data_IF_302101250735
#
_entry.id   IF_302101250735
#
_cell.length_a   1.000
_cell.length_b   1.000
_cell.length_c   1.000
_cell.angle_alpha   90.00
_cell.angle_beta   90.00
_cell.angle_gamma   90.00
#
_symmetry.space_group_name_H-M   'P 1'
#
loop_
_entity.id
_entity.type
_entity.pdbx_description
1 polymer ?
#
# COMPACT_ATOMS: atom_id res chain seq x y z
N UNK A 1 0.12 -9.09 -24.31
CA UNK A 1 0.72 -8.35 -23.33
C UNK A 1 0.99 -9.13 -22.03
N UNK A 2 1.86 -9.36 -21.27
CA UNK A 2 2.17 -9.68 -19.94
C UNK A 2 1.53 -8.61 -19.27
N UNK A 3 0.37 -9.37 -18.32
CA UNK A 3 -0.49 -8.88 -17.45
C UNK A 3 0.14 -8.19 -16.04
N UNK A 4 0.01 -7.01 -15.32
CA UNK A 4 0.65 -6.68 -14.34
C UNK A 4 -0.58 -6.79 -12.82
N UNK A 5 -0.31 -7.50 -11.89
CA UNK A 5 -1.37 -6.62 -10.85
C UNK A 5 -0.69 -6.67 -9.71
N UNK A 6 -1.38 -5.85 -8.81
CA UNK A 6 -0.58 -5.18 -7.06
C UNK A 6 -1.88 -5.65 -6.42
N UNK A 7 -1.92 -5.69 -5.15
CA UNK A 7 -3.18 -5.82 -4.38
C UNK A 7 -4.20 -4.76 -4.50
N UNK A 8 -3.48 -3.29 -4.38
CA UNK A 8 -4.75 -2.53 -4.51
C UNK A 8 -5.34 -2.47 -5.65
N UNK A 9 -4.96 -2.82 -7.12
CA UNK A 9 -5.43 -2.74 -8.65
C UNK A 9 -6.26 -4.03 -8.11
N UNK A 10 -6.07 -4.84 -7.48
CA UNK A 10 -6.86 -6.12 -7.37
C UNK A 10 -7.78 -5.80 -6.64
N UNK A 11 -8.30 -4.94 -5.70
CA UNK A 11 -8.77 -4.63 -4.65
C UNK A 11 -9.82 -3.32 -5.07
N UNK A 12 -9.33 -2.66 -6.02
CA UNK A 12 -10.21 -1.48 -7.07
C UNK A 12 -11.14 -2.31 -7.82
N UNK A 13 -10.58 -3.35 -8.52
CA UNK A 13 -11.53 -4.24 -9.45
C UNK A 13 -12.37 -4.80 -8.64
N UNK A 14 -12.06 -5.63 -7.73
CA UNK A 14 -13.50 -6.12 -7.11
C UNK A 14 -14.03 -5.22 -6.25
N UNK A 15 -13.84 -4.26 -6.01
CA UNK A 15 -14.79 -2.95 -5.51
C UNK A 15 -15.40 -2.49 -6.35
N UNK A 16 -15.04 -1.61 -7.68
CA UNK A 16 -16.01 -1.59 -8.63
C UNK A 16 -14.93 -1.46 -9.91
N UNK A 17 -15.60 -2.23 -11.32
CA UNK A 17 -14.64 -2.51 -11.98
C UNK A 17 -14.34 -1.12 -12.81
N UNK A 18 -15.14 -0.17 -12.91
CA UNK A 18 -15.15 1.41 -13.41
C UNK A 18 -14.46 1.89 -12.44
N UNK A 19 -14.28 1.90 -11.40
CA UNK A 19 -13.69 2.40 -10.67
C UNK A 19 -12.16 1.93 -10.51
N UNK A 20 -11.30 0.79 -10.74
CA UNK A 20 -10.40 0.23 -11.51
C UNK A 20 -10.15 0.84 -12.84
N UNK A 21 -11.07 1.17 -14.01
CA UNK A 21 -10.98 2.05 -14.93
C UNK A 21 -10.22 2.86 -14.94
N UNK A 22 -11.42 3.72 -14.49
CA UNK A 22 -11.20 4.99 -13.99
C UNK A 22 -9.44 5.21 -13.28
N UNK A 23 -8.51 4.60 -12.20
CA UNK A 23 -7.41 4.98 -11.87
C UNK A 23 -6.38 4.11 -12.47
N UNK A 24 -6.86 3.25 -12.63
CA UNK A 24 -5.71 1.82 -13.83
C UNK A 24 -5.29 2.40 -15.01
N UNK A 25 -6.57 2.32 -16.21
CA UNK A 25 -6.62 2.45 -17.36
C UNK A 25 -6.82 4.35 -17.90
N UNK A 26 -7.91 4.83 -17.41
CA UNK A 26 -8.00 6.21 -17.55
C UNK A 26 -6.80 7.23 -16.99
N UNK A 27 -6.60 6.82 -15.67
CA UNK A 27 -5.51 7.50 -14.75
C UNK A 27 -6.14 9.13 -14.69
N UNK A 28 -7.17 9.09 -14.28
CA UNK A 28 -8.08 9.97 -13.84
C UNK A 28 -7.68 10.66 -12.86
N UNK A 29 -7.23 11.92 -12.62
CA UNK A 29 -6.77 12.39 -11.28
C UNK A 29 -7.78 12.46 -10.14
N UNK A 30 -7.42 12.31 -8.97
CA UNK A 30 -8.33 12.10 -7.62
C UNK A 30 -7.55 13.23 -6.92
N UNK A 31 -8.31 13.63 -5.91
CA UNK A 31 -8.42 14.45 -5.24
C UNK A 31 -7.01 14.01 -4.14
N UNK A 32 -5.94 14.44 -3.26
CA UNK A 32 -5.43 14.14 -2.43
C UNK A 32 -6.09 14.05 -0.94
N UNK A 33 -6.36 13.11 -0.40
CA UNK A 33 -7.19 12.89 1.04
C UNK A 33 -6.14 12.63 1.91
N UNK A 34 -6.49 13.81 3.04
CA UNK A 34 -6.04 14.29 4.53
C UNK A 34 -5.77 12.52 5.23
N UNK A 35 -7.21 11.42 4.74
CA UNK A 35 -6.71 10.49 5.02
C UNK A 35 -5.66 9.38 4.95
N UNK A 36 -5.80 9.68 3.00
CA UNK A 36 -4.40 8.39 2.52
C UNK A 36 -3.24 9.44 3.10
N UNK A 37 -3.06 10.69 2.92
CA UNK A 37 -1.68 11.78 3.39
C UNK A 37 -1.35 11.03 4.43
N UNK A 38 -2.17 11.24 5.48
CA UNK A 38 -2.02 10.68 7.05
C UNK A 38 -1.45 9.09 7.02
N UNK A 39 -2.19 8.15 6.29
CA UNK A 39 -1.46 6.81 6.03
C UNK A 39 -0.17 7.04 5.58
N UNK A 40 -0.11 7.93 4.23
CA UNK A 40 1.86 7.71 4.26
C UNK A 40 2.56 8.52 4.91
N UNK A 41 2.34 9.14 5.73
CA UNK A 41 3.15 9.80 6.54
C UNK A 41 3.37 8.76 7.27
N UNK A 42 2.14 8.29 8.39
CA UNK A 42 2.23 7.15 9.47
C UNK A 42 3.57 6.08 9.35
N UNK A 43 3.20 5.49 7.61
CA UNK A 43 4.00 4.61 7.56
C UNK A 43 5.37 5.22 7.43
N UNK A 44 5.59 5.99 6.61
CA UNK A 44 6.78 7.00 6.46
C UNK A 44 7.88 7.40 8.11
N UNK A 45 7.15 7.12 8.89
CA UNK A 45 7.55 7.24 10.38
C UNK A 45 7.74 6.32 10.72
N UNK A 46 6.95 5.23 10.74
CA UNK A 46 7.30 3.69 11.35
C UNK A 46 8.46 3.25 10.33
N UNK A 47 8.96 3.61 9.30
CA UNK A 47 9.98 2.76 8.23
C UNK A 47 10.95 3.60 9.00
N UNK A 48 11.05 4.74 8.99
CA UNK A 48 11.87 5.88 9.58
C UNK A 48 12.76 5.13 11.04
N UNK A 49 11.88 5.42 11.55
CA UNK A 49 11.75 4.44 12.87
C UNK A 49 12.79 3.70 13.21
N UNK A 50 13.01 2.48 12.58
CA UNK A 50 14.02 1.55 12.50
C UNK A 50 15.37 1.94 12.04
N UNK A 51 15.48 3.18 11.41
CA UNK A 51 16.73 3.42 11.09
C UNK A 51 17.87 3.76 12.36
N UNK A 52 16.96 4.26 13.71
CA UNK A 52 17.55 4.54 14.68
C UNK A 52 18.13 3.09 15.38
N UNK A 53 19.27 3.29 15.63
CA UNK A 53 20.00 2.67 16.91
C UNK A 53 18.95 1.67 17.73
N UNK A 54 18.54 0.53 18.46
CA UNK A 54 17.17 -0.37 18.69
C UNK A 54 17.02 0.51 20.20
N UNK A 55 18.03 1.03 20.97
CA UNK A 55 18.00 1.49 22.10
C UNK A 55 17.41 2.93 22.26
N UNK A 56 17.15 3.48 20.95
CA UNK A 56 16.73 4.84 20.35
C UNK A 56 15.50 4.47 20.04
N UNK A 57 14.80 3.32 19.50
CA UNK A 57 13.80 3.33 18.90
C UNK A 57 12.34 3.70 20.21
N UNK A 58 12.12 5.29 20.34
CA UNK A 58 11.47 5.47 21.61
C UNK A 58 10.12 5.92 20.93
N UNK A 59 8.98 5.61 21.38
CA UNK A 59 7.78 6.50 21.66
C UNK A 59 8.19 8.12 21.18
N UNK A 60 8.58 8.64 22.38
CA UNK A 60 9.10 10.11 21.83
C UNK A 60 9.23 10.26 20.69
N UNK A 61 10.99 9.29 20.65
CA UNK A 61 11.47 10.09 19.02
C UNK A 61 10.62 9.19 17.85
N UNK A 62 9.77 8.10 17.86
CA UNK A 62 8.82 8.34 16.56
C UNK A 62 7.96 9.54 16.28
N UNK A 63 7.53 9.96 17.88
CA UNK A 63 6.38 11.11 17.64
C UNK A 63 7.71 12.41 17.20
N UNK A 64 8.27 12.70 17.46
CA UNK A 64 9.53 13.84 17.34
C UNK A 64 10.04 13.71 15.46
N UNK A 65 9.80 12.23 14.78
CA UNK A 65 10.02 12.34 13.53
C UNK A 65 8.44 12.34 12.33
N UNK A 66 7.57 12.84 13.30
CA UNK A 66 6.00 13.24 12.64
C UNK A 66 6.27 14.59 11.69
N UNK A 67 6.79 15.53 12.26
CA UNK A 67 6.86 16.66 11.85
C UNK A 67 7.99 16.82 10.54
N UNK A 68 9.35 16.22 10.82
CA UNK A 68 10.30 15.94 9.67
C UNK A 68 9.62 15.15 8.34
N UNK A 69 8.93 14.54 8.80
CA UNK A 69 8.57 13.11 7.84
C UNK A 69 7.10 14.19 7.25
N UNK A 70 6.83 14.89 7.85
CA UNK A 70 5.55 15.73 7.53
C UNK A 70 6.34 16.55 5.93
N UNK A 71 7.16 17.53 6.81
CA UNK A 71 7.70 18.37 5.60
C UNK A 71 8.34 17.65 4.37
N UNK A 72 9.07 16.43 4.70
CA UNK A 72 9.38 15.64 3.11
C UNK A 72 8.23 15.43 2.34
N UNK A 73 7.32 14.89 3.28
CA UNK A 73 6.18 14.81 1.79
C UNK A 73 5.58 15.20 1.83
N UNK A 74 5.73 16.89 1.93
CA UNK A 74 5.18 17.81 1.54
C UNK A 74 6.52 18.53 0.31
N UNK A 75 7.59 18.17 0.38
CA UNK A 75 8.24 18.13 -0.18
C UNK A 75 8.29 17.56 -1.73
N UNK A 76 8.11 15.86 -1.71
CA UNK A 76 7.92 15.29 -2.91
C UNK A 76 6.77 15.15 -3.83
N UNK A 77 5.33 15.38 -2.75
CA UNK A 77 3.59 16.01 -3.47
C UNK A 77 3.64 17.31 -2.90
N UNK A 78 3.78 18.26 -3.35
CA UNK A 78 3.59 19.69 -3.24
C UNK A 78 2.47 20.20 -2.83
N UNK A 79 1.27 19.42 -3.66
CA UNK A 79 0.23 19.34 -3.82
C UNK A 79 -0.88 19.26 -2.40
N UNK A 80 -0.07 18.48 -1.45
CA UNK A 80 -0.42 18.23 -0.14
C UNK A 80 -0.36 19.96 1.10
N UNK A 81 -0.16 20.45 0.50
CA UNK A 81 -0.22 21.41 0.88
C UNK A 81 -1.78 22.30 1.16
N UNK A 82 -2.76 21.63 0.00
CA UNK A 82 -3.50 22.26 0.15
C UNK A 82 -4.96 21.32 0.48
N UNK A 83 -4.21 20.42 1.29
CA UNK A 83 -5.51 19.60 2.10
C UNK A 83 -6.24 20.39 2.79
N UNK A 84 -5.86 21.42 3.94
CA UNK A 84 -6.15 22.21 5.04
C UNK A 84 -6.63 23.34 4.30
N UNK A 85 -7.12 24.01 5.04
CA UNK A 85 -7.55 25.55 4.88
C UNK A 85 -6.09 26.12 4.63
N UNK A 86 -6.79 28.03 4.05
CA UNK A 86 -5.53 29.10 4.98
C UNK A 86 -5.69 29.89 6.50
N UNK A 87 -4.61 29.97 6.20
CA UNK A 87 -4.43 31.50 8.07
C UNK A 87 -4.92 30.37 9.07
N UNK A 88 -5.09 30.87 9.84
CA UNK A 88 -5.46 30.41 11.28
C UNK A 88 -6.50 29.28 11.62
N UNK A 89 -7.71 29.03 10.74
CA UNK A 89 -8.07 28.07 10.63
C UNK A 89 -7.90 26.72 10.12
N UNK A 90 -7.16 27.03 8.81
CA UNK A 90 -6.11 25.72 8.54
C UNK A 90 -4.86 25.16 9.26
N UNK A 91 -4.28 26.10 9.57
CA UNK A 91 -3.24 26.04 10.91
C UNK A 91 -3.65 25.06 11.81
N UNK A 92 -4.60 25.51 12.49
CA UNK A 92 -5.58 24.52 13.72
C UNK A 92 -5.75 23.35 13.21
N UNK A 93 -6.26 22.93 11.68
CA UNK A 93 -6.93 21.81 11.36
C UNK A 93 -5.72 20.94 10.78
N UNK A 94 -4.32 21.32 9.90
CA UNK A 94 -3.23 20.49 10.14
C UNK A 94 -2.66 20.18 11.51
N UNK A 95 -2.70 21.26 12.63
CA UNK A 95 -2.50 20.98 14.09
C UNK A 95 -2.74 19.58 14.34
N UNK A 96 -3.97 19.88 14.35
CA UNK A 96 -4.82 18.77 14.85
C UNK A 96 -4.78 17.26 13.93
N UNK A 97 -4.78 17.45 12.72
CA UNK A 97 -4.32 16.34 11.69
C UNK A 97 -2.99 15.81 11.92
N UNK A 98 -1.69 16.82 12.19
CA UNK A 98 -0.57 15.86 12.58
C UNK A 98 -0.95 15.22 14.07
N UNK A 99 -1.91 15.62 15.17
CA UNK A 99 -1.86 15.33 16.20
C UNK A 99 -2.48 13.35 16.41
N UNK A 100 -3.11 13.56 15.90
CA UNK A 100 -3.73 12.03 15.24
C UNK A 100 -2.86 11.96 14.13
N UNK A 101 -2.03 11.98 13.60
CA UNK A 101 -0.79 11.16 13.13
C UNK A 101 0.31 10.86 14.45
N UNK A 102 0.71 11.32 15.45
CA UNK A 102 1.31 11.78 16.75
C UNK A 102 0.83 10.39 17.23
N UNK A 103 -0.63 10.24 17.74
CA UNK A 103 -1.42 9.38 18.50
C UNK A 103 -1.34 7.63 17.98
N UNK A 104 -1.23 7.78 16.34
CA UNK A 104 -1.07 6.96 15.73
C UNK A 104 -0.08 5.73 15.91
N UNK A 105 1.19 6.82 15.60
CA UNK A 105 2.79 6.34 16.37
C UNK A 105 2.79 5.71 17.50
N UNK A 106 2.04 6.98 18.77
CA UNK A 106 2.61 6.25 19.72
C UNK A 106 1.56 4.91 20.13
N UNK A 107 0.33 4.68 19.30
CA UNK A 107 -0.57 3.77 19.68
C UNK A 107 0.46 2.07 19.04
N UNK A 108 1.62 2.34 18.22
CA UNK A 108 2.37 1.51 17.46
C UNK A 108 3.01 0.73 18.88
N UNK A 109 3.49 1.67 20.07
CA UNK A 109 4.44 1.04 21.01
C UNK A 109 3.64 0.02 21.92
N UNK A 110 1.83 0.33 21.57
CA UNK A 110 1.21 -0.66 22.36
C UNK A 110 0.79 -2.04 22.03
N UNK A 111 1.31 -1.73 20.45
CA UNK A 111 1.50 -3.33 19.42
C UNK A 111 2.80 -3.99 19.70
N UNK A 112 3.59 -3.38 20.13
CA UNK A 112 5.01 -4.02 19.74
C UNK A 112 6.11 -3.34 20.43
N UNK A 113 7.28 -3.60 20.69
CA UNK A 113 8.40 -2.92 21.13
C UNK A 113 9.18 -2.84 20.15
N UNK A 114 9.31 -2.05 19.25
CA UNK A 114 10.34 -2.10 18.17
C UNK A 114 11.85 -2.26 18.20
N UNK A 115 12.05 -1.98 19.74
CA UNK A 115 13.78 -2.50 20.22
C UNK A 115 14.27 -4.20 20.10
N UNK A 116 13.05 -4.39 20.23
CA UNK A 116 13.57 -5.87 20.44
C UNK A 116 13.19 -6.47 19.06
N UNK A 117 13.01 -6.09 17.72
CA UNK A 117 12.92 -6.65 16.37
C UNK A 117 14.27 -5.76 15.55
N UNK A 118 15.13 -6.68 14.64
CA UNK A 118 15.62 -6.13 13.54
C UNK A 118 14.47 -6.86 12.49
N UNK A 119 13.89 -5.75 11.32
CA UNK A 119 12.92 -6.23 10.06
C UNK A 119 14.35 -6.45 9.38
N UNK A 120 13.57 -7.53 8.61
CA UNK A 120 14.83 -8.30 7.09
C UNK A 120 14.84 -7.08 6.48
N UNK A 121 13.27 -6.90 5.90
CA UNK A 121 13.38 -5.68 4.79
C UNK A 121 12.02 -4.68 5.61
N UNK A 122 12.26 -3.38 4.78
CA UNK A 122 11.25 -2.21 5.51
C UNK A 122 11.17 -1.57 3.49
N UNK A 123 9.86 -1.82 3.46
CA UNK A 123 9.00 -1.25 1.93
C UNK A 123 9.75 -1.70 0.86
N UNK A 124 9.16 -3.18 1.04
CA UNK A 124 10.15 -4.21 0.13
C UNK A 124 9.06 -4.04 -0.98
N UNK A 125 9.85 -3.99 -2.44
CA UNK A 125 9.29 -4.21 -3.73
C UNK A 125 9.50 -5.72 -3.75
N UNK A 126 8.17 -6.46 -4.49
CA UNK A 126 8.25 -7.70 -4.35
C UNK A 126 8.01 -7.64 -6.22
N UNK A 127 8.52 -8.75 -6.85
CA UNK A 127 7.79 -9.07 -8.09
C UNK A 127 7.77 -10.56 -8.52
N UNK A 128 7.13 -11.16 -8.65
CA UNK A 128 6.97 -12.72 -9.46
C UNK A 128 6.22 -12.82 -11.04
N UNK A 129 6.48 -13.63 -11.47
CA UNK A 129 5.53 -13.92 -12.30
C UNK A 129 5.23 -15.10 -12.71
N UNK A 130 3.56 -15.87 -12.41
CA UNK A 130 2.65 -16.90 -12.55
C UNK A 130 2.90 -17.90 -13.74
N UNK A 131 2.71 -18.75 -13.72
CA UNK A 131 2.90 -20.19 -15.00
C UNK A 131 2.13 -19.70 -15.85
N UNK A 132 0.64 -18.81 -15.46
CA UNK A 132 -0.20 -18.39 -16.64
C UNK A 132 0.56 -16.78 -17.43
N UNK A 133 1.51 -16.34 -17.10
CA UNK A 133 2.08 -15.29 -17.38
C UNK A 133 1.97 -14.06 -16.65
N UNK A 134 1.33 -13.98 -15.49
CA UNK A 134 0.56 -13.23 -14.85
C UNK A 134 1.73 -12.69 -13.63
N UNK A 135 2.22 -11.24 -13.84
CA UNK A 135 3.00 -10.61 -13.34
C UNK A 135 2.24 -10.29 -12.25
N UNK A 136 2.71 -10.18 -10.88
CA UNK A 136 2.39 -9.67 -9.27
C UNK A 136 3.52 -8.62 -8.85
N UNK A 137 2.60 -7.38 -8.87
CA UNK A 137 3.48 -7.17 -7.78
C UNK A 137 3.29 -6.12 -6.92
N UNK A 138 3.95 -5.71 -5.88
CA UNK A 138 3.74 -4.73 -4.72
C UNK A 138 4.89 -4.52 -3.92
N UNK A 139 4.63 -3.56 -3.03
CA UNK A 139 5.35 -3.41 -1.66
C UNK A 139 4.76 -3.73 -0.09
N UNK A 140 5.57 -4.42 0.23
CA UNK A 140 5.30 -5.21 1.62
C UNK A 140 5.67 -3.62 2.77
N UNK A 141 5.21 -3.15 3.67
CA UNK A 141 5.34 -2.43 4.57
C UNK A 141 6.87 -2.75 5.73
N UNK A 142 6.33 -4.06 5.95
CA UNK A 142 7.84 -4.83 6.69
C UNK A 142 7.74 -6.32 6.12
N UNK A 143 9.04 -6.79 6.68
CA UNK A 143 9.27 -8.13 6.70
C UNK A 143 10.29 -8.81 8.08
N UNK A 144 9.57 -9.59 8.81
CA UNK A 144 10.59 -10.28 9.54
C UNK A 144 11.17 -11.50 9.37
N UNK A 145 12.47 -11.49 9.78
CA UNK A 145 12.97 -12.94 10.00
C UNK A 145 13.55 -13.71 10.75
N UNK A 146 12.55 -15.15 11.76
CA UNK A 146 13.37 -14.99 12.57
C UNK A 146 14.65 -16.06 12.50
N UNK A 147 15.25 -16.43 14.08
CA UNK A 147 16.82 -17.26 13.08
C UNK A 147 16.02 -18.78 12.75
N UNK A 148 14.95 -19.55 12.96
CA UNK A 148 14.54 -20.52 12.44
C UNK A 148 14.16 -20.02 10.93
N UNK A 149 14.80 -18.90 10.28
CA UNK A 149 13.92 -18.68 9.08
C UNK A 149 12.47 -18.41 9.65
N UNK A 150 11.62 -18.87 9.61
CA UNK A 150 10.06 -18.36 10.06
C UNK A 150 9.93 -17.01 9.59
N UNK A 151 9.37 -16.24 8.61
CA UNK A 151 9.02 -15.55 7.85
C UNK A 151 7.60 -14.56 8.19
N UNK A 152 7.43 -13.55 8.79
CA UNK A 152 6.08 -12.99 9.21
C UNK A 152 6.15 -11.42 8.07
N UNK A 153 4.86 -11.17 7.77
CA UNK A 153 5.12 -10.01 6.74
C UNK A 153 4.11 -9.54 7.52
N UNK A 154 4.17 -8.17 7.64
CA UNK A 154 3.79 -6.54 8.32
C UNK A 154 3.14 -5.75 7.79
N UNK A 155 1.72 -5.69 7.86
CA UNK A 155 1.19 -3.89 7.19
C UNK A 155 0.64 -3.23 8.62
N UNK A 156 1.02 -2.32 7.99
CA UNK A 156 0.18 -0.83 9.13
C UNK A 156 -0.81 -0.49 8.42
N UNK A 157 -1.98 -0.70 8.89
CA UNK A 157 -3.48 0.31 9.04
C UNK A 157 -3.47 1.33 9.37
N UNK A 158 -4.11 2.50 9.47
CA UNK A 158 -3.99 4.22 9.95
C UNK A 158 -5.59 3.97 10.25
N UNK A 159 -6.30 2.91 9.80
CA UNK A 159 -7.89 3.04 9.59
C UNK A 159 -8.43 2.15 10.81
N UNK A 160 -9.38 1.64 11.43
CA UNK A 160 -9.79 1.01 12.31
C UNK A 160 -10.08 -0.75 11.80
N UNK A 161 -9.64 -1.67 12.80
CA UNK A 161 -9.57 -3.06 11.98
C UNK A 161 -11.59 -3.49 11.64
N UNK A 162 -11.32 -3.93 10.90
CA UNK A 162 -12.23 -4.77 10.09
C UNK A 162 -13.32 -5.52 11.36
N UNK A 163 -14.90 -5.53 11.52
CA UNK A 163 -15.27 -6.54 11.98
C UNK A 163 -14.91 -7.92 11.05
N UNK A 164 -15.33 -9.15 11.75
CA UNK A 164 -15.02 -10.63 11.53
C UNK A 164 -15.44 -10.84 10.09
N UNK A 165 -16.53 -10.32 10.04
CA UNK A 165 -17.45 -10.43 8.30
C UNK A 165 -16.62 -9.67 7.30
N UNK A 166 -16.05 -9.20 7.45
CA UNK A 166 -14.93 -8.51 6.82
C UNK A 166 -13.48 -8.46 6.60
N UNK A 167 -13.05 -9.43 7.21
CA UNK A 167 -11.54 -10.03 7.53
C UNK A 167 -10.98 -10.30 6.04
N UNK A 168 -11.93 -11.26 5.88
CA UNK A 168 -11.61 -11.24 4.86
C UNK A 168 -11.41 -10.95 3.08
N UNK A 169 -11.60 -10.05 3.67
CA UNK A 169 -11.84 -8.77 2.44
C UNK A 169 -9.90 -8.38 2.89
N UNK A 170 -9.50 -7.98 3.86
CA UNK A 170 -8.50 -7.40 4.71
C UNK A 170 -7.38 -8.47 4.38
N UNK A 171 -7.57 -9.90 4.86
CA UNK A 171 -6.65 -10.94 4.55
C UNK A 171 -6.46 -11.29 3.35
N UNK A 172 -7.26 -10.58 2.16
CA UNK A 172 -6.51 -11.00 0.60
C UNK A 172 -5.40 -9.98 0.29
N UNK A 173 -4.89 -9.03 0.64
CA UNK A 173 -4.07 -8.41 0.23
C UNK A 173 -2.11 -8.85 1.19
N UNK A 174 -2.60 -9.14 2.42
CA UNK A 174 -1.72 -10.04 3.05
C UNK A 174 -1.25 -11.58 2.25
N UNK A 175 -2.20 -12.49 1.87
CA UNK A 175 -2.36 -13.34 1.15
C UNK A 175 -1.54 -13.50 -0.36
N UNK A 176 -2.23 -12.33 -0.37
CA UNK A 176 -1.26 -12.01 -2.02
C UNK A 176 0.08 -11.56 -1.90
N UNK A 177 0.85 -11.07 -0.93
CA UNK A 177 2.38 -10.67 -0.75
C UNK A 177 2.65 -12.28 -0.19
N UNK A 178 2.04 -12.64 0.69
CA UNK A 178 2.72 -14.09 0.83
C UNK A 178 2.79 -15.09 -0.48
N UNK A 179 1.57 -15.14 -1.35
CA UNK A 179 1.80 -15.90 -2.63
C UNK A 179 3.21 -15.31 -3.22
N UNK A 180 3.04 -13.87 -3.75
CA UNK A 180 4.89 -13.53 -4.25
C UNK A 180 5.85 -14.07 -3.35
N UNK A 181 5.88 -13.89 -2.38
CA UNK A 181 7.34 -14.28 -1.76
C UNK A 181 7.22 -16.02 -1.47
N UNK A 182 6.41 -16.54 -1.43
CA UNK A 182 6.30 -18.36 -1.46
C UNK A 182 6.80 -18.33 -2.81
N UNK A 183 6.64 -18.23 -4.12
CA UNK A 183 7.13 -18.05 -5.44
C UNK A 183 8.27 -17.96 -5.03
N UNK A 184 8.92 -16.95 -5.23
CA UNK A 184 10.56 -16.05 -4.93
C UNK A 184 11.10 -17.12 -4.26
N UNK A 185 10.84 -17.73 -2.69
CA UNK A 185 11.78 -18.20 -1.82
C UNK A 185 11.22 -19.78 -1.66
N UNK A 186 10.06 -20.71 -1.95
CA UNK A 186 9.82 -21.85 -1.61
C UNK A 186 9.13 -21.79 -0.74
N UNK A 187 9.42 -21.13 0.62
CA UNK A 187 8.81 -20.79 2.02
C UNK A 187 7.38 -20.16 1.96
N UNK A 188 6.40 -20.85 2.47
CA UNK A 188 5.41 -20.17 2.86
C UNK A 188 5.63 -19.50 4.46
N UNK A 189 5.12 -17.89 4.65
CA UNK A 189 5.44 -17.09 5.27
C UNK A 189 4.33 -17.72 6.80
N UNK A 190 5.38 -17.58 7.61
CA UNK A 190 4.56 -18.32 8.98
C UNK A 190 3.22 -17.59 9.58
N UNK A 191 3.11 -16.40 9.46
CA UNK A 191 2.52 -15.14 10.05
C UNK A 191 2.23 -14.48 9.29
N UNK A 192 1.07 -13.81 9.25
CA UNK A 192 0.73 -12.58 8.43
C UNK A 192 0.11 -11.70 9.63
N UNK A 193 0.54 -10.61 9.71
CA UNK A 193 -0.28 -9.36 10.72
C UNK A 193 -0.19 -8.32 9.86
N UNK A 194 -1.55 -7.69 10.41
CA UNK A 194 -2.26 -6.27 10.07
C UNK A 194 -2.34 -5.77 11.71
N UNK A 195 -1.57 -4.55 11.37
CA UNK A 195 -1.41 -3.23 12.28
C UNK A 195 -2.66 -2.67 12.63
N UNK A 196 -3.40 -2.34 12.95
CA UNK A 196 -4.63 -1.48 12.98
C UNK A 196 -4.54 -0.05 13.72
N UNK A 197 -3.75 0.75 13.54
CA UNK A 197 -3.18 2.17 14.25
C UNK A 197 -4.51 2.72 15.22
N UNK A 198 -5.45 3.08 14.30
CA UNK A 198 -6.73 3.69 14.53
C UNK A 198 -7.13 3.30 15.35
N UNK A 199 -7.28 1.95 16.26
CA UNK A 199 -7.68 1.63 17.40
C UNK A 199 -6.94 0.45 18.05
N UNK A 200 -5.55 0.20 17.69
CA UNK A 200 -4.64 -0.65 18.50
C UNK A 200 -4.94 -2.12 18.47
N UNK A 201 -5.77 -2.13 17.38
CA UNK A 201 -6.08 -3.99 17.26
C UNK A 201 -4.98 -4.86 16.10
N UNK A 202 -4.78 -5.78 16.19
CA UNK A 202 -3.79 -7.12 15.79
C UNK A 202 -4.78 -7.58 15.39
N UNK A 203 -4.58 -8.22 13.73
CA UNK A 203 -5.12 -9.47 13.27
C UNK A 203 -4.39 -10.03 13.03
N UNK A 204 -4.36 -11.06 13.18
CA UNK A 204 -3.41 -12.51 12.89
C UNK A 204 -3.72 -13.58 11.72
N UNK A 205 -2.93 -14.31 10.66
CA UNK A 205 -3.66 -15.26 10.35
C UNK A 205 -1.89 -16.48 9.67
N UNK A 206 -1.82 -17.51 10.19
CA UNK A 206 -1.20 -18.32 9.94
C UNK A 206 -1.32 -18.84 8.30
N UNK A 207 -0.90 -18.79 7.26
CA UNK A 207 -1.38 -19.25 6.30
C UNK A 207 -0.81 -20.56 6.24
N UNK A 208 -1.89 -21.60 5.17
CA UNK A 208 -0.54 -22.84 4.44
C UNK A 208 -0.48 -22.94 3.24
N UNK A 209 -0.04 -23.47 2.31
CA UNK A 209 -0.06 -23.80 1.15
C UNK A 209 -1.21 -24.21 0.60
N UNK A 210 -2.46 -24.42 1.06
CA UNK A 210 -3.65 -24.59 0.04
C UNK A 210 -4.28 -22.69 0.09
N UNK A 211 -4.19 -22.41 0.89
CA UNK A 211 -4.44 -20.63 0.86
C UNK A 211 -4.07 -20.34 0.42
N UNK A 212 -2.47 -20.39 0.05
CA UNK A 212 -2.05 -19.75 -1.27
C UNK A 212 -2.72 -20.23 -2.33
N UNK A 213 -2.56 -21.47 -2.56
CA UNK A 213 -2.83 -21.55 -3.83
C UNK A 213 -4.51 -21.04 -4.55
N UNK A 214 -4.79 -21.08 -3.09
CA UNK A 214 -6.23 -21.05 -3.87
C UNK A 214 -6.69 -18.78 -3.76
N UNK A 215 -5.38 -18.57 -3.34
CA UNK A 215 -5.39 -17.27 -3.53
C UNK A 215 -4.53 -16.66 -5.05
N UNK A 216 -3.85 -17.59 -5.54
CA UNK A 216 -3.16 -17.35 -7.03
C UNK A 216 -4.43 -17.78 -7.91
N UNK A 217 -5.54 -19.14 -7.31
CA UNK A 217 -6.24 -19.20 -8.10
C UNK A 217 -7.49 -17.63 -8.73
N UNK A 218 -7.92 -17.58 -7.80
CA UNK A 218 -8.63 -16.13 -7.15
C UNK A 218 -7.97 -14.85 -7.84
N UNK A 219 -6.50 -15.17 -7.82
CA UNK A 219 -6.07 -14.04 -8.73
C UNK A 219 -5.64 -14.09 -10.16
N UNK A 220 -5.78 -15.11 -10.06
CA UNK A 220 -5.81 -15.07 -11.66
C UNK A 220 -7.10 -15.42 -12.99
N UNK A 221 -8.22 -15.70 -11.79
CA UNK A 221 -9.62 -15.67 -12.23
C UNK A 221 -10.03 -13.84 -12.29
N UNK A 222 -9.30 -13.41 -11.28
CA UNK A 222 -9.89 -11.53 -11.41
C UNK A 222 -9.27 -11.47 -12.71
N UNK A 223 -7.73 -11.23 -13.13
CA UNK A 223 -7.17 -11.36 -13.83
C UNK A 223 -7.60 -11.41 -15.30
N UNK A 224 -8.47 -12.85 -15.29
CA UNK A 224 -8.91 -12.85 -16.63
C UNK A 224 -10.73 -12.29 -16.68
N UNK A 225 -10.90 -11.72 -16.05
CA UNK A 225 -12.01 -11.02 -15.42
C UNK A 225 -11.49 -9.82 -15.98
N UNK A 226 -10.55 -9.18 -15.87
CA UNK A 226 -10.11 -7.65 -15.82
C UNK A 226 -9.83 -7.64 -18.23
N UNK A 227 -9.15 -8.40 -18.44
CA UNK A 227 -8.95 -9.40 -19.91
C UNK A 227 -10.36 -9.12 -20.39
N UNK A 228 -11.21 -9.72 -19.70
CA UNK A 228 -12.93 -9.77 -20.68
C UNK A 228 -13.32 -8.15 -20.51
N UNK A 229 -12.93 -7.51 -19.68
CA UNK A 229 -13.69 -6.18 -19.32
C UNK A 229 -12.57 -5.34 -20.64
N UNK A 230 -11.08 -5.06 -20.68
CA UNK A 230 -10.58 -4.62 -21.52
C UNK A 230 -10.86 -5.17 -22.86
N UNK A 231 -11.55 -6.59 -23.50
CA UNK A 231 -11.57 -6.88 -24.75
C UNK A 231 -12.88 -6.33 -25.26
N UNK A 232 -14.01 -6.49 -24.23
CA UNK A 232 -15.34 -5.97 -24.14
C UNK A 232 -15.67 -4.59 -24.66
N UNK A 233 -14.68 -3.94 -23.59
CA UNK A 233 -14.68 -2.37 -23.46
C UNK A 233 -15.88 -2.09 -22.11
N UNK A 234 -16.46 -3.43 -21.51
CA UNK A 234 -17.30 -3.28 -20.97
C UNK A 234 -16.63 -3.28 -19.39
N UNK A 235 -17.20 -1.96 -18.77
CA UNK A 235 -17.09 -1.71 -17.26
C UNK A 235 -17.95 -1.46 -16.13
N UNK A 236 -18.24 -2.79 -15.67
CA UNK A 236 -20.33 -2.62 -15.00
C UNK A 236 -19.20 -1.66 -13.73
N UNK A 237 -20.37 -0.53 -13.19
CA UNK A 237 -19.83 0.30 -12.35
C UNK A 237 -20.85 -0.91 -11.18
N UNK A 238 -20.46 -0.27 -9.65
CA UNK A 238 -20.78 -1.58 -8.44
C UNK A 238 -21.44 -0.54 -7.53
N UNK A 239 -22.38 -0.23 -7.47
CA UNK A 239 -23.18 0.73 -7.20
C UNK A 239 -23.19 0.08 -5.14
N UNK A 240 -22.63 0.69 -4.07
CA UNK A 240 -22.83 0.47 -3.06
C UNK A 240 -22.00 1.44 -1.91
N UNK A 241 -22.35 1.69 -0.66
CA UNK A 241 -21.90 2.85 0.44
C UNK A 241 -20.07 3.32 -0.03
N UNK A 242 -19.16 2.51 -0.67
CA UNK A 242 -18.39 3.47 -0.83
C UNK A 242 -18.31 4.61 -2.07
N UNK A 243 -19.47 4.47 -2.60
CA UNK A 243 -20.07 5.39 -3.85
C UNK A 243 -19.82 6.94 -3.01
N UNK A 244 -20.06 6.90 -2.36
CA UNK A 244 -19.99 8.05 -1.40
C UNK A 244 -19.04 8.98 -1.07
N UNK A 245 -17.93 8.03 -1.23
CA UNK A 245 -16.36 8.61 -0.98
C UNK A 245 -15.21 8.35 -2.83
N UNK A 246 -16.28 8.00 -3.60
CA UNK A 246 -15.97 7.86 -4.78
C UNK A 246 -15.46 9.12 -5.75
N UNK A 247 -14.52 9.67 -6.05
CA UNK A 247 -13.39 10.96 -6.37
C UNK A 247 -14.38 11.17 -7.93
N UNK A 248 -14.55 9.90 -8.61
CA UNK A 248 -15.01 9.48 -9.53
C UNK A 248 -16.65 9.31 -9.95
N UNK A 249 -17.66 9.81 -9.15
CA UNK A 249 -18.82 9.58 -8.91
C UNK A 249 -19.75 10.34 -10.38
N UNK A 250 -18.98 11.71 -9.94
CA UNK A 250 -19.73 12.49 -11.43
C UNK A 250 -19.87 12.15 -12.72
N UNK A 251 -18.88 11.31 -12.72
CA UNK A 251 -18.57 10.25 -14.06
C UNK A 251 -19.29 9.19 -14.56
N UNK A 252 -20.35 8.60 -13.46
CA UNK A 252 -20.53 7.40 -13.15
C UNK A 252 -21.74 7.06 -13.54
N UNK A 253 -21.83 5.92 -14.35
CA UNK A 253 -23.19 6.03 -15.37
C UNK A 253 -24.52 5.63 -13.92
N UNK A 254 -23.73 5.43 -12.88
CA UNK A 254 -25.11 4.87 -11.90
C UNK A 254 -26.22 6.38 -11.12
N UNK A 255 -24.58 7.53 -11.42
CA UNK A 255 -25.27 8.79 -10.91
C UNK A 255 -25.37 9.53 -12.42
N UNK A 256 -25.93 9.25 -13.49
CA UNK A 256 -26.11 10.22 -14.43
C UNK A 256 -24.96 10.61 -15.15
N UNK A 257 -23.63 10.39 -14.78
CA UNK A 257 -22.25 10.43 -15.56
C UNK A 257 -21.86 9.55 -16.47
N UNK A 258 -20.99 10.48 -17.12
CA UNK A 258 -20.50 9.45 -18.34
C UNK A 258 -18.53 9.61 -18.85
N UNK A 259 -18.46 8.36 -18.22
CA UNK A 259 -17.05 7.86 -18.61
C UNK A 259 -16.92 8.26 -19.89
N UNK A 260 -15.17 8.96 -19.74
CA UNK A 260 -14.48 9.36 -21.15
C UNK A 260 -14.17 8.11 -22.09
N UNK A 261 -13.63 8.19 -23.22
CA UNK A 261 -13.94 7.21 -24.00
C UNK A 261 -12.46 6.23 -23.39
N UNK A 262 -12.11 5.21 -24.04
CA UNK A 262 -11.18 4.12 -23.76
C UNK A 262 -9.84 4.66 -24.49
N UNK A 263 -8.91 4.57 -23.84
CA UNK A 263 -7.59 5.60 -24.43
C UNK A 263 -7.37 4.77 -25.46
N UNK A 264 -6.66 5.46 -26.71
CA UNK A 264 -6.11 4.71 -27.94
C UNK A 264 -4.61 4.43 -27.41
N UNK A 265 -4.51 2.96 -27.61
CA UNK A 265 -2.99 2.61 -27.48
C UNK A 265 -2.97 1.50 -26.70
N UNK A 266 -1.66 0.36 -26.77
CA UNK A 266 -1.20 -0.53 -25.19
C UNK A 266 -0.89 0.79 -24.27
N UNK A 267 -1.76 0.57 -23.29
CA UNK A 267 -1.73 1.09 -21.90
C UNK A 267 -0.38 0.73 -21.58
N UNK A 268 0.98 0.73 -21.67
CA UNK A 268 2.47 0.71 -21.80
C UNK A 268 2.69 1.78 -20.47
N UNK A 269 2.17 1.34 -19.70
CA UNK A 269 3.02 2.39 -18.41
C UNK A 269 2.67 2.09 -17.47
N UNK A 270 3.71 2.65 -16.46
CA UNK A 270 4.19 1.52 -14.85
C UNK A 270 3.77 2.04 -13.88
N UNK A 271 3.98 0.81 -13.29
CA UNK A 271 3.87 1.23 -11.49
C UNK A 271 4.77 2.22 -10.95
N UNK A 272 3.74 2.75 -9.79
CA UNK A 272 4.60 3.86 -9.08
C UNK A 272 6.55 3.41 -8.93
N UNK A 273 6.57 2.19 -8.84
CA UNK A 273 8.19 1.27 -9.33
C UNK A 273 8.88 1.73 -9.93
N UNK A 274 8.45 2.08 -10.75
CA UNK A 274 8.96 2.18 -12.35
C UNK A 274 9.13 3.98 -12.39
N UNK A 275 8.94 4.68 -12.07
CA UNK A 275 9.01 5.81 -11.87
C UNK A 275 10.28 6.45 -10.63
N UNK A 276 10.73 5.16 -9.61
CA UNK A 276 11.59 5.38 -9.10
C UNK A 276 13.20 5.13 -9.10
N UNK A 277 13.67 4.30 -10.50
CA UNK A 277 14.13 3.32 -10.14
C UNK A 277 15.52 4.72 -11.29
N UNK A 278 15.07 5.67 -12.23
CA UNK A 278 15.47 6.52 -12.88
C UNK A 278 16.93 7.51 -12.44
N UNK A 279 17.06 7.32 -10.84
CA UNK A 279 17.93 8.25 -9.96
C UNK A 279 19.61 7.82 -9.99
N UNK A 280 19.84 6.55 -11.09
CA UNK A 280 20.95 6.37 -11.17
C UNK A 280 22.08 7.59 -11.33
N UNK A 281 22.97 7.58 -10.34
CA UNK A 281 24.03 8.61 -10.13
C UNK A 281 25.34 7.80 -10.66
N UNK A 282 25.51 8.59 -12.27
CA UNK A 282 26.31 8.26 -12.57
C UNK A 282 28.09 8.29 -11.67
N UNK A 283 28.61 6.50 -11.72
CA UNK A 283 30.47 7.43 -11.53
C UNK A 283 31.21 7.97 -10.50
N UNK A 284 31.58 8.02 -9.51
CA UNK A 284 32.98 8.58 -9.65
C UNK A 284 34.11 7.25 -8.44
N UNK A 285 34.48 6.62 -9.24
CA UNK A 285 35.48 6.08 -8.84
C UNK A 285 36.12 5.94 -7.68
N UNK A 286 36.56 5.52 -6.17
CA UNK A 286 37.31 5.86 -5.43
C UNK A 286 38.39 4.46 -5.98
N UNK A 287 39.98 5.14 -6.16
CA UNK A 287 40.91 4.22 -6.47
C UNK A 287 41.35 4.08 -4.73
N UNK A 288 41.68 2.60 -4.40
CA UNK A 288 42.53 2.05 -3.89
C UNK A 288 44.01 3.26 -3.88
N UNK A 289 44.04 3.67 -2.49
CA UNK A 289 45.82 3.81 -2.23
C UNK A 289 45.89 3.32 -0.97
N UNK A 290 46.78 3.15 -0.44
CA UNK A 290 47.18 1.97 0.62
C UNK A 290 48.02 3.06 1.32
N UNK A 291 48.37 3.39 2.63
CA UNK A 291 48.72 3.41 3.63
C UNK A 291 48.13 4.79 5.02
#
# INVERSE_FOLDING_TARGET
>A
MVGSLSPSRASDFMTCPLLYRFRVIDRLPERPSAAAARGTLVHAVLERLFDLPRGGRTAAAAVELVGPEWERLLAAEPELAGLFGDGEAGDAERAEWLGQARRMVERYFELEDPRRLEPAERELFVETVLDSGLKLRGYIDRVDVAPSGDVRIVDYKTGTAPRADFEARALFQMKFYALVLWRLQGRVPRLLQLMYLGNGEVLRYEPDEGDLRATQRKVEALWEAIRRAMDSGEWRPRSGRLCDWCDHKERCPEFGGTPPPLPVGPVGRPSPADLEGGGGVEGSAREHDDL
#
